data_IF_456061195873
#
_entry.id   IF_456061195873
#
_cell.length_a   1.000
_cell.length_b   1.000
_cell.length_c   1.000
_cell.angle_alpha   90.00
_cell.angle_beta   90.00
_cell.angle_gamma   90.00
#
_symmetry.space_group_name_H-M   'P 1'
#
loop_
_entity.id
_entity.type
_entity.pdbx_description
1 polymer ?
#
# COMPACT_ATOMS: atom_id res chain seq x y z
N UNK A 1 18.20 33.36 -32.93
CA UNK A 1 17.77 33.15 -31.64
C UNK A 1 16.61 32.65 -31.83
N UNK A 2 16.39 30.93 -31.91
CA UNK A 2 15.03 29.70 -32.34
C UNK A 2 14.57 29.90 -31.22
N UNK A 3 13.15 30.68 -31.20
CA UNK A 3 11.62 31.10 -30.36
C UNK A 3 11.16 29.59 -30.85
N UNK A 4 11.03 29.00 -29.77
CA UNK A 4 9.96 27.68 -30.38
C UNK A 4 10.19 26.15 -29.33
N UNK A 5 8.99 25.94 -28.91
CA UNK A 5 8.88 24.48 -28.47
C UNK A 5 9.74 24.39 -26.67
N UNK A 6 8.91 25.37 -25.55
CA UNK A 6 9.37 25.10 -24.53
C UNK A 6 7.92 24.79 -23.74
N UNK A 7 6.74 25.23 -24.22
CA UNK A 7 4.99 24.58 -23.42
C UNK A 7 4.85 23.81 -23.72
N UNK A 8 4.99 22.71 -24.23
CA UNK A 8 4.57 21.38 -25.21
C UNK A 8 5.23 20.12 -24.13
N UNK A 9 6.64 20.54 -23.33
CA UNK A 9 7.41 19.37 -22.80
C UNK A 9 6.85 19.57 -21.20
N UNK A 10 6.39 20.93 -20.46
CA UNK A 10 6.27 21.32 -19.48
C UNK A 10 4.95 20.32 -19.53
N UNK A 11 4.17 20.93 -19.99
CA UNK A 11 2.44 20.09 -20.56
C UNK A 11 2.17 18.70 -20.23
N UNK A 12 2.79 18.29 -21.01
CA UNK A 12 3.58 16.61 -21.01
C UNK A 12 3.51 16.08 -19.87
N UNK A 13 4.73 16.84 -19.35
CA UNK A 13 5.42 16.35 -17.65
C UNK A 13 4.29 16.47 -16.64
N UNK A 14 3.42 17.48 -16.99
CA UNK A 14 2.04 17.75 -15.76
C UNK A 14 1.13 17.10 -16.15
N UNK A 15 1.20 15.86 -17.39
CA UNK A 15 -0.24 15.19 -17.79
C UNK A 15 0.31 13.70 -17.27
N UNK A 16 1.68 13.21 -17.63
CA UNK A 16 2.27 12.35 -16.63
C UNK A 16 2.32 12.30 -15.34
N UNK A 17 2.62 13.82 -14.62
CA UNK A 17 2.26 13.36 -12.84
C UNK A 17 1.01 13.31 -12.69
N UNK A 18 0.03 14.08 -13.39
CA UNK A 18 -1.30 13.77 -12.94
C UNK A 18 -2.06 12.19 -13.38
N UNK A 19 -1.36 11.57 -14.68
CA UNK A 19 -1.61 10.03 -14.56
C UNK A 19 -0.49 9.41 -14.07
N UNK A 20 -0.38 9.66 -12.78
CA UNK A 20 0.00 8.82 -11.96
C UNK A 20 -0.69 7.90 -11.83
N UNK A 21 -1.68 6.93 -12.38
CA UNK A 21 -2.60 6.19 -12.45
C UNK A 21 -2.59 4.77 -11.98
N UNK A 22 -1.38 4.70 -10.75
CA UNK A 22 -1.24 3.58 -9.98
C UNK A 22 -2.53 3.60 -9.22
N UNK A 23 -2.45 2.32 -8.59
CA UNK A 23 -3.42 2.18 -6.98
C UNK A 23 -2.30 2.64 -5.85
N UNK A 24 -2.97 3.42 -5.47
CA UNK A 24 -2.27 4.07 -3.97
C UNK A 24 -2.92 3.45 -2.70
N UNK A 25 -2.10 2.99 -2.10
CA UNK A 25 -2.04 2.08 -0.88
C UNK A 25 -1.27 2.37 0.40
N UNK A 26 -1.97 2.39 1.61
CA UNK A 26 -1.10 2.63 2.49
C UNK A 26 0.25 1.78 3.09
N UNK A 27 1.17 2.23 3.33
CA UNK A 27 2.70 1.26 3.48
C UNK A 27 2.80 2.16 4.88
N UNK A 28 2.59 0.73 6.16
CA UNK A 28 2.37 0.87 7.51
C UNK A 28 3.54 -0.21 7.94
N UNK A 29 4.12 -0.32 8.90
CA UNK A 29 4.72 -1.33 9.92
C UNK A 29 4.74 -1.30 11.40
N UNK A 30 3.45 -2.11 12.12
CA UNK A 30 3.31 -1.32 13.99
C UNK A 30 3.40 -2.74 14.97
N UNK A 31 3.50 -2.80 15.85
CA UNK A 31 3.48 -4.23 16.42
C UNK A 31 1.78 -4.33 17.34
N UNK A 32 1.06 -2.88 16.99
CA UNK A 32 -0.58 -2.59 16.99
C UNK A 32 -0.51 -2.58 15.51
N UNK A 33 -2.44 -2.14 15.56
CA UNK A 33 -3.02 -1.10 14.50
C UNK A 33 -2.51 0.32 14.87
N UNK A 34 -2.78 0.78 16.22
CA UNK A 34 -2.44 2.59 15.72
C UNK A 34 -0.96 2.51 15.35
N UNK A 35 -0.10 1.94 15.67
CA UNK A 35 1.37 2.21 15.42
C UNK A 35 1.34 1.98 13.92
N UNK A 36 0.44 1.34 13.35
CA UNK A 36 0.62 0.93 11.89
C UNK A 36 0.23 2.21 10.92
N UNK A 37 -1.23 2.85 11.53
CA UNK A 37 -2.14 3.81 10.95
C UNK A 37 -1.27 5.14 11.63
N UNK A 38 -0.42 5.58 12.64
CA UNK A 38 0.07 6.52 12.38
C UNK A 38 1.88 6.37 11.73
N UNK A 39 2.22 5.52 11.69
CA UNK A 39 3.33 5.38 10.51
C UNK A 39 3.20 5.07 9.39
N UNK A 40 1.85 5.20 8.59
CA UNK A 40 1.38 4.90 7.17
C UNK A 40 1.80 6.47 6.48
N UNK A 41 2.47 5.49 5.32
CA UNK A 41 2.87 6.21 4.30
C UNK A 41 1.83 6.10 2.90
N UNK A 42 1.82 6.58 1.69
CA UNK A 42 0.91 6.77 0.65
C UNK A 42 2.07 5.80 0.18
N UNK A 43 1.64 4.87 -0.88
CA UNK A 43 2.29 4.10 -1.54
C UNK A 43 1.94 4.08 -2.87
N UNK A 44 2.43 4.62 -4.22
CA UNK A 44 1.97 4.07 -5.15
C UNK A 44 2.15 2.73 -5.79
N UNK A 45 1.52 1.19 -6.02
CA UNK A 45 1.72 0.59 -6.51
C UNK A 45 2.31 0.06 -7.63
N UNK A 46 3.05 -0.73 -8.21
CA UNK A 46 2.77 -1.38 -9.45
C UNK A 46 1.72 -1.75 -10.11
N UNK A 47 1.59 -1.82 -11.58
CA UNK A 47 0.77 -2.44 -12.51
C UNK A 47 0.71 -3.56 -12.21
N UNK A 48 -0.87 -4.04 -11.31
CA UNK A 48 -0.88 -5.41 -11.21
C UNK A 48 -1.29 -5.65 -10.04
N UNK A 49 -0.59 -4.91 -9.33
CA UNK A 49 -0.49 -4.90 -7.71
C UNK A 49 -2.18 -4.89 -6.73
N UNK A 50 -2.15 -5.07 -5.66
CA UNK A 50 -3.11 -4.60 -5.08
C UNK A 50 -2.67 -4.18 -3.00
N UNK A 51 -3.57 -3.49 -3.22
CA UNK A 51 -3.61 -3.15 -1.58
C UNK A 51 -3.51 -4.10 -0.37
N UNK A 52 -2.30 -4.41 0.09
CA UNK A 52 -2.25 -5.57 0.66
C UNK A 52 -2.90 -4.81 2.49
N UNK A 53 -3.36 -5.62 3.61
CA UNK A 53 -3.25 -5.23 4.70
C UNK A 53 -2.95 -6.55 5.33
N UNK A 54 -2.14 -7.11 6.20
CA UNK A 54 -1.37 -8.36 7.08
C UNK A 54 -1.20 -8.20 8.14
N UNK A 55 -1.62 -9.40 8.97
CA UNK A 55 -1.89 -9.29 10.57
C UNK A 55 -1.07 -10.62 11.05
N UNK A 56 0.31 -10.45 11.57
CA UNK A 56 0.72 -11.94 12.17
C UNK A 56 0.35 -12.55 13.14
N UNK A 57 -0.59 -14.00 12.92
CA UNK A 57 -1.19 -14.94 13.93
C UNK A 57 -0.39 -14.42 14.93
N UNK A 58 -1.26 -14.59 16.00
CA UNK A 58 -0.80 -14.54 17.63
C UNK A 58 -0.36 -15.93 17.97
N UNK A 59 0.09 -17.42 17.51
CA UNK A 59 0.49 -18.44 17.75
C UNK A 59 2.30 -17.94 17.30
N UNK A 60 2.45 -17.16 16.16
CA UNK A 60 3.55 -17.01 15.86
C UNK A 60 4.53 -16.04 16.78
N UNK A 61 3.61 -15.32 17.60
CA UNK A 61 4.09 -14.40 18.25
C UNK A 61 4.89 -14.77 19.45
N UNK A 62 6.26 -14.62 19.69
CA UNK A 62 6.43 -14.86 21.18
C UNK A 62 5.93 -14.43 22.14
N UNK A 63 5.45 -14.83 23.30
CA UNK A 63 5.00 -14.82 24.41
C UNK A 63 5.36 -13.31 24.81
N UNK A 64 6.09 -12.47 24.16
CA UNK A 64 6.04 -10.79 24.66
C UNK A 64 6.53 -10.18 23.80
N UNK A 65 5.88 -10.51 22.85
CA UNK A 65 5.89 -9.56 21.45
C UNK A 65 4.66 -9.15 21.36
N UNK A 66 4.02 -8.17 20.74
CA UNK A 66 2.25 -7.17 20.60
C UNK A 66 2.24 -7.74 18.99
N UNK A 67 1.48 -7.82 18.20
CA UNK A 67 0.92 -8.29 17.03
C UNK A 67 1.20 -7.55 16.09
N UNK A 68 1.90 -8.18 15.35
CA UNK A 68 2.94 -7.37 14.23
C UNK A 68 1.83 -7.16 12.65
N UNK A 69 1.71 -6.05 12.52
CA UNK A 69 0.66 -5.66 11.59
C UNK A 69 1.62 -4.37 10.62
N UNK A 70 1.17 -4.99 9.33
CA UNK A 70 1.39 -4.70 8.08
C UNK A 70 0.63 -4.00 6.80
N UNK A 71 0.83 -2.57 6.39
CA UNK A 71 0.11 -2.37 5.13
C UNK A 71 1.32 -2.31 3.98
N UNK A 72 0.33 -2.48 3.02
CA UNK A 72 1.38 -2.04 1.54
C UNK A 72 0.31 -2.34 0.33
N UNK A 73 1.75 -2.30 -0.83
CA UNK A 73 1.50 -3.26 -2.17
C UNK A 73 1.40 -4.56 -2.14
N UNK A 74 0.96 -5.22 -2.60
CA UNK A 74 1.33 -6.92 -2.97
C UNK A 74 0.56 -7.09 -4.07
N UNK A 75 1.71 -8.40 -4.79
CA UNK A 75 1.53 -8.65 -6.18
C UNK A 75 0.46 -9.40 -5.73
N UNK A 76 -1.15 -10.11 -7.50
CA UNK A 76 -1.87 -11.07 -7.03
C UNK A 76 -1.88 -12.08 -6.50
N UNK A 77 -0.50 -12.58 -6.49
CA UNK A 77 -0.25 -13.77 -6.47
C UNK A 77 0.11 -14.02 -4.81
N UNK A 78 0.60 -13.07 -4.09
CA UNK A 78 1.13 -12.85 -2.91
C UNK A 78 -0.42 -13.01 -2.00
N UNK A 79 -1.71 -12.04 -2.75
CA UNK A 79 -2.68 -11.75 -2.12
C UNK A 79 -3.31 -12.99 -2.01
N UNK A 80 -3.02 -14.42 -2.88
CA UNK A 80 -3.81 -15.50 -2.62
C UNK A 80 -2.89 -16.63 -2.79
N UNK A 81 -1.69 -16.34 -1.66
CA UNK A 81 -0.81 -17.50 -1.26
C UNK A 81 -1.43 -18.16 0.08
N UNK A 82 -2.04 -18.93 0.47
CA UNK A 82 -1.75 -19.27 1.44
C UNK A 82 -0.91 -19.53 2.73
N UNK A 83 -1.13 -18.32 3.54
CA UNK A 83 0.02 -17.73 3.74
C UNK A 83 -0.30 -18.09 5.60
N UNK A 84 0.21 -19.38 6.03
CA UNK A 84 -0.35 -20.11 7.92
C UNK A 84 0.37 -19.03 8.74
N UNK A 85 1.35 -18.37 8.85
CA UNK A 85 1.32 -17.01 9.45
C UNK A 85 0.84 -15.68 9.39
N UNK A 86 0.14 -15.36 8.68
CA UNK A 86 0.07 -14.27 8.08
C UNK A 86 -2.03 -14.32 8.21
N UNK A 87 -2.92 -13.59 8.77
CA UNK A 87 -3.96 -13.37 8.14
C UNK A 87 -3.71 -12.00 7.20
N UNK A 88 -4.45 -11.89 6.28
CA UNK A 88 -4.73 -11.33 5.10
C UNK A 88 -6.14 -10.22 4.70
N UNK A 89 -5.70 -9.35 4.25
CA UNK A 89 -6.59 -9.14 3.22
C UNK A 89 -5.96 -8.30 2.34
N UNK A 90 -6.45 -8.62 0.61
CA UNK A 90 -6.26 -7.73 -0.29
C UNK A 90 -7.60 -6.82 -1.11
N UNK A 91 -6.94 -5.89 -1.67
CA UNK A 91 -8.42 -5.06 -2.55
C UNK A 91 -7.64 -3.94 -3.39
N UNK A 92 -8.52 -3.57 -4.22
CA UNK A 92 -8.23 -3.05 -5.39
C UNK A 92 -8.37 -1.71 -5.69
N UNK A 93 -9.20 -0.99 -4.70
CA UNK A 93 -9.36 0.44 -4.47
C UNK A 93 -8.63 1.21 -4.15
N UNK A 94 -8.16 2.44 -4.25
CA UNK A 94 -7.03 3.26 -3.44
C UNK A 94 -7.34 3.51 -2.08
N UNK A 95 -6.14 3.07 -1.59
CA UNK A 95 -6.61 3.09 0.18
C UNK A 95 -7.38 2.46 0.84
N UNK A 96 -8.00 1.39 -0.02
CA UNK A 96 -8.62 0.50 1.20
C UNK A 96 -7.89 -0.40 2.41
N UNK A 97 -6.96 -0.48 2.11
CA UNK A 97 -6.37 -0.80 2.68
C UNK A 97 -6.15 -0.16 4.42
N UNK A 98 -6.67 1.10 4.33
CA UNK A 98 -7.19 1.91 5.76
C UNK A 98 -8.03 0.59 6.30
N UNK A 99 -7.63 0.18 7.51
CA UNK A 99 -8.13 -0.93 7.99
C UNK A 99 -9.75 -0.47 8.42
N UNK A 100 -10.33 -1.23 8.51
CA UNK A 100 -11.94 -1.81 8.57
C UNK A 100 -11.49 -1.33 10.69
N UNK A 101 -11.07 -0.04 10.83
CA UNK A 101 -11.81 0.19 11.74
C UNK A 101 -12.87 0.56 12.84
N UNK A 102 -13.91 0.10 11.74
CA UNK A 102 -15.37 0.65 12.13
C UNK A 102 -16.55 -0.42 11.86
N UNK A 103 -15.92 -1.47 12.14
CA UNK A 103 -17.09 -2.35 12.16
C UNK A 103 -16.79 -3.86 13.76
#
# INVERSE_FOLDING_TARGET
MDSGSAPTALVLFFIAFAIADGLKCLSCRGQNVYECIMSAMIKVCKKGEECRFRMLHRRFIPSNTMAWFEGGCASRAECRAPDNHYAHFCCRISYCNYLPVGR
#
